data_IF_326687652062
#
_entry.id   IF_326687652062
#
_cell.length_a   1.000
_cell.length_b   1.000
_cell.length_c   1.000
_cell.angle_alpha   90.00
_cell.angle_beta   90.00
_cell.angle_gamma   90.00
#
_symmetry.space_group_name_H-M   'P 1'
#
loop_
_entity.id
_entity.type
_entity.pdbx_description
1 polymer ?
#
# COMPACT_ATOMS: atom_id res chain seq x y z
N UNK A 1 -8.41 -2.44 -27.79
CA UNK A 1 -8.00 -0.98 -28.52
C UNK A 1 -7.08 -0.91 -29.26
N UNK A 2 -7.78 -0.51 -29.97
CA UNK A 2 -6.78 -0.31 -32.18
C UNK A 2 -5.68 0.62 -31.71
N UNK A 3 -5.21 -0.03 -32.83
CA UNK A 3 -3.48 0.67 -33.46
C UNK A 3 -3.79 2.39 -33.59
N UNK A 4 -4.93 2.82 -34.13
CA UNK A 4 -4.83 3.93 -34.39
C UNK A 4 -5.68 4.69 -33.06
N UNK A 5 -6.23 3.94 -31.88
CA UNK A 5 -6.52 4.59 -30.69
C UNK A 5 -5.35 4.91 -29.75
N UNK A 6 -4.32 3.85 -29.90
CA UNK A 6 -3.33 4.17 -29.29
C UNK A 6 -2.26 4.87 -29.80
N UNK A 7 -1.95 5.68 -31.38
CA UNK A 7 -1.72 6.46 -31.82
C UNK A 7 -2.07 8.02 -31.38
N UNK A 8 -3.27 7.82 -31.18
CA UNK A 8 -4.24 9.26 -30.86
C UNK A 8 -3.43 9.58 -29.49
N UNK A 9 -3.84 8.48 -28.70
CA UNK A 9 -3.79 8.58 -26.93
C UNK A 9 -1.87 8.90 -26.87
N UNK A 10 -1.12 8.43 -27.90
CA UNK A 10 0.16 9.11 -27.47
C UNK A 10 0.26 10.62 -28.35
N UNK A 11 -0.19 10.50 -29.45
CA UNK A 11 -0.24 11.89 -29.76
C UNK A 11 -0.77 13.65 -28.74
N UNK A 12 -1.01 12.95 -27.82
CA UNK A 12 -1.62 13.73 -26.43
C UNK A 12 -0.74 13.85 -25.69
N UNK A 13 -0.01 12.99 -25.50
CA UNK A 13 1.31 12.69 -24.27
C UNK A 13 2.70 13.15 -25.32
N UNK A 14 3.06 13.11 -26.06
CA UNK A 14 4.63 12.93 -27.19
C UNK A 14 4.24 13.54 -28.77
N UNK A 15 5.33 13.87 -29.26
CA UNK A 15 5.17 14.35 -31.09
C UNK A 15 5.34 13.13 -31.62
N UNK A 16 4.19 13.13 -32.14
CA UNK A 16 4.42 11.85 -33.29
C UNK A 16 5.65 12.08 -34.61
N UNK A 17 5.88 10.79 -35.01
CA UNK A 17 6.80 11.30 -36.80
C UNK A 17 5.93 11.99 -37.30
N UNK A 18 5.93 12.15 -38.60
CA UNK A 18 5.83 12.78 -39.84
C UNK A 18 4.47 12.01 -40.45
N UNK A 19 5.63 10.07 -40.69
CA UNK A 19 4.36 9.26 -41.22
C UNK A 19 2.91 9.24 -40.26
N UNK A 20 3.15 8.77 -38.67
CA UNK A 20 2.41 8.58 -37.62
C UNK A 20 1.38 9.55 -37.50
N UNK A 21 1.85 11.05 -37.27
CA UNK A 21 1.04 12.31 -37.95
C UNK A 21 0.12 12.23 -39.30
N UNK A 22 0.62 11.91 -40.23
CA UNK A 22 -0.26 11.22 -41.71
C UNK A 22 -1.35 10.55 -41.61
N UNK A 23 -0.91 9.26 -40.95
CA UNK A 23 -1.54 8.17 -40.79
C UNK A 23 -2.84 8.58 -39.61
N UNK A 24 -2.69 9.18 -38.59
CA UNK A 24 -3.67 9.52 -37.51
C UNK A 24 -4.38 10.65 -38.03
N UNK A 25 -4.03 11.88 -39.04
CA UNK A 25 -4.84 12.70 -40.20
C UNK A 25 -5.83 12.01 -40.86
N UNK A 26 -5.29 10.98 -41.65
CA UNK A 26 -6.33 10.16 -42.39
C UNK A 26 -7.57 9.22 -41.77
N UNK A 27 -7.12 8.73 -40.03
CA UNK A 27 -7.72 7.88 -39.44
C UNK A 27 -8.67 8.85 -39.15
N UNK A 28 -8.86 9.52 -38.65
CA UNK A 28 -9.43 11.04 -38.16
C UNK A 28 -10.19 11.82 -38.97
N UNK A 29 -9.87 11.38 -40.26
CA UNK A 29 -10.95 11.99 -41.46
C UNK A 29 -11.95 11.07 -41.60
N UNK A 30 -11.30 9.95 -41.83
CA UNK A 30 -12.48 8.92 -42.13
C UNK A 30 -12.77 8.50 -41.29
N UNK A 31 -12.89 8.72 -39.99
CA UNK A 31 -14.23 8.35 -38.44
C UNK A 31 -14.52 9.41 -37.91
N UNK A 32 -15.52 9.73 -37.96
CA UNK A 32 -15.96 10.89 -37.09
C UNK A 32 -16.10 10.76 -35.51
N UNK A 33 -16.04 9.46 -35.32
CA UNK A 33 -16.46 8.99 -34.02
C UNK A 33 -15.29 9.44 -33.48
N UNK A 34 -13.91 8.81 -33.89
CA UNK A 34 -12.47 8.92 -33.43
C UNK A 34 -12.10 10.68 -33.28
N UNK A 35 -12.60 11.32 -34.02
CA UNK A 35 -12.41 12.81 -34.40
C UNK A 35 -13.21 13.07 -32.59
N UNK A 36 -14.48 12.94 -32.86
CA UNK A 36 -14.92 13.19 -31.46
C UNK A 36 -15.22 12.48 -30.26
N UNK A 37 -14.14 11.45 -30.11
CA UNK A 37 -13.22 11.12 -28.64
C UNK A 37 -12.02 11.89 -28.70
N UNK A 38 -11.06 12.51 -29.90
CA UNK A 38 -9.94 13.39 -29.58
C UNK A 38 -10.77 14.98 -28.70
N UNK A 39 -11.47 15.33 -29.03
CA UNK A 39 -12.09 16.24 -29.11
C UNK A 39 -12.55 16.43 -27.59
N UNK A 40 -13.10 15.52 -27.42
CA UNK A 40 -13.66 14.80 -25.82
C UNK A 40 -12.37 14.71 -25.22
N UNK A 41 -11.70 14.57 -25.42
CA UNK A 41 -10.32 13.76 -24.12
C UNK A 41 -9.50 15.23 -24.07
N UNK A 42 -9.46 16.19 -25.40
CA UNK A 42 -8.54 17.97 -25.27
C UNK A 42 -9.38 18.58 -24.25
N UNK A 43 -10.87 18.81 -24.76
CA UNK A 43 -11.82 19.80 -23.59
C UNK A 43 -11.59 19.14 -22.38
N UNK A 44 -11.36 17.45 -21.67
CA UNK A 44 -11.06 17.29 -20.75
C UNK A 44 -10.04 17.58 -19.89
N UNK A 45 -9.22 17.78 -20.87
CA UNK A 45 -7.39 17.93 -20.69
C UNK A 45 -7.53 20.02 -20.17
N UNK A 46 -7.96 20.42 -20.92
CA UNK A 46 -7.97 22.25 -20.67
C UNK A 46 -8.72 21.70 -19.63
N UNK A 47 -9.90 21.60 -19.30
CA UNK A 47 -10.78 21.48 -18.02
C UNK A 47 -9.84 21.52 -16.73
N UNK A 48 -8.92 20.02 -16.52
CA UNK A 48 -8.00 19.63 -16.00
C UNK A 48 -6.92 20.97 -15.80
N UNK A 49 -6.60 21.53 -16.93
CA UNK A 49 -5.69 22.59 -17.07
C UNK A 49 -5.74 23.75 -16.02
N UNK A 50 -7.42 24.29 -16.02
CA UNK A 50 -8.19 25.60 -15.38
C UNK A 50 -8.31 25.40 -13.87
N UNK A 51 -8.65 24.04 -13.34
CA UNK A 51 -8.63 23.71 -11.79
C UNK A 51 -6.89 24.15 -11.03
N UNK A 52 -6.58 25.02 -11.50
CA UNK A 52 -5.10 25.37 -11.17
C UNK A 52 -4.71 24.70 -9.73
N UNK A 53 -4.33 23.38 -9.78
CA UNK A 53 -4.22 22.34 -8.26
C UNK A 53 -2.43 22.77 -8.79
N UNK A 54 -2.19 23.64 -7.56
CA UNK A 54 -0.63 24.09 -7.17
C UNK A 54 -0.32 22.65 -6.71
N UNK A 55 1.20 22.29 -6.57
CA UNK A 55 2.09 21.29 -5.46
C UNK A 55 2.07 22.12 -4.46
N UNK A 56 1.58 21.40 -3.35
CA UNK A 56 1.91 21.64 -1.65
C UNK A 56 3.33 22.73 -1.76
N UNK A 57 3.42 23.63 -0.48
CA UNK A 57 4.46 24.30 -0.75
C UNK A 57 5.92 22.94 -0.56
N UNK A 58 6.94 23.60 -1.13
CA UNK A 58 7.91 22.47 -0.76
C UNK A 58 8.11 21.27 -1.31
N UNK A 59 7.10 20.84 -1.96
CA UNK A 59 6.81 19.44 -2.72
C UNK A 59 8.06 18.92 -3.86
N UNK A 60 9.01 20.32 -4.26
CA UNK A 60 10.31 20.17 -4.97
C UNK A 60 10.95 19.77 -4.02
N UNK A 61 11.22 20.34 -2.04
CA UNK A 61 12.06 19.95 -1.38
C UNK A 61 12.00 18.41 -0.88
N UNK A 62 10.67 17.66 -0.92
CA UNK A 62 10.27 16.76 -0.55
C UNK A 62 10.89 15.94 -1.05
N UNK A 63 10.19 15.75 -2.37
CA UNK A 63 10.61 14.73 -3.86
C UNK A 63 12.11 14.46 -4.03
N UNK A 64 13.02 15.63 -4.10
CA UNK A 64 14.06 15.66 -4.23
C UNK A 64 15.03 14.93 -2.70
N UNK A 65 14.39 15.03 -1.32
CA UNK A 65 14.44 14.36 -0.37
C UNK A 65 14.37 12.94 -0.27
N UNK A 66 13.12 12.73 -0.88
CA UNK A 66 12.86 11.32 -1.10
C UNK A 66 13.72 10.30 -2.14
N UNK A 67 14.23 11.28 -3.41
CA UNK A 67 15.03 10.61 -4.07
C UNK A 67 16.11 10.37 -3.31
N UNK A 68 16.94 11.38 -2.87
CA UNK A 68 18.05 11.24 -2.03
C UNK A 68 18.64 10.25 -0.75
N UNK A 69 17.31 9.94 -0.12
CA UNK A 69 17.02 9.25 0.61
C UNK A 69 16.80 7.45 0.02
N UNK A 70 16.55 7.13 -0.97
CA UNK A 70 15.96 6.30 -2.10
C UNK A 70 17.32 5.23 -2.57
N UNK A 71 18.15 6.54 -3.31
CA UNK A 71 19.70 6.87 -3.30
C UNK A 71 20.54 6.23 -2.79
N UNK A 72 20.22 6.69 -1.56
CA UNK A 72 21.36 6.58 -0.08
C UNK A 72 21.28 5.41 0.52
N UNK A 73 19.83 5.09 0.54
CA UNK A 73 19.72 3.99 1.84
C UNK A 73 18.95 2.73 1.06
N UNK A 74 19.08 2.82 -0.79
CA UNK A 74 18.03 1.31 -0.93
C UNK A 74 16.76 1.63 -1.18
N UNK A 75 15.65 1.17 -1.67
CA UNK A 75 14.86 0.60 -1.28
C UNK A 75 13.96 0.23 -0.07
N UNK A 76 15.26 -0.50 0.61
CA UNK A 76 15.17 -1.10 2.20
C UNK A 76 14.49 -0.59 2.86
N UNK A 77 14.56 1.01 2.73
CA UNK A 77 14.03 2.25 3.85
C UNK A 77 12.18 2.25 4.04
N UNK A 78 11.77 1.67 2.66
CA UNK A 78 10.54 2.35 2.38
C UNK A 78 9.55 1.32 3.66
N UNK A 79 9.60 0.00 3.95
CA UNK A 79 8.93 -0.59 5.28
C UNK A 79 8.79 0.19 6.58
N UNK A 80 10.01 0.69 6.75
CA UNK A 80 10.36 0.51 8.10
C UNK A 80 9.49 1.10 8.99
N UNK A 81 9.13 2.66 8.66
CA UNK A 81 8.39 3.29 9.40
C UNK A 81 6.62 3.10 9.40
N UNK A 82 5.94 1.79 8.50
CA UNK A 82 4.78 0.97 8.83
C UNK A 82 5.56 0.02 9.93
N UNK A 83 5.84 -0.54 9.34
CA UNK A 83 6.57 -1.66 10.53
C UNK A 83 6.90 -0.91 12.07
N UNK A 84 7.15 -0.01 12.38
CA UNK A 84 7.64 0.98 13.88
C UNK A 84 6.17 0.84 14.55
N UNK A 85 5.28 1.39 13.44
CA UNK A 85 3.87 1.23 14.92
C UNK A 85 3.45 0.29 15.45
N UNK A 86 3.34 -0.73 14.45
CA UNK A 86 2.66 -2.20 14.88
C UNK A 86 3.60 -2.65 15.81
N UNK A 87 4.92 -2.64 15.59
CA UNK A 87 5.88 -3.43 16.65
C UNK A 87 5.78 -3.37 17.64
N UNK A 88 5.59 -1.18 17.98
CA UNK A 88 5.46 -0.94 19.38
C UNK A 88 4.25 -1.57 20.37
N UNK A 89 2.76 -1.37 19.39
CA UNK A 89 1.97 -1.97 19.75
C UNK A 89 1.61 -3.30 20.35
N UNK A 90 2.70 -4.49 19.40
CA UNK A 90 2.81 -5.55 19.80
C UNK A 90 3.29 -6.01 20.78
N UNK A 91 4.44 -5.39 21.29
CA UNK A 91 5.91 -5.29 22.16
C UNK A 91 4.96 -4.57 23.73
N UNK A 92 4.30 -3.51 23.12
CA UNK A 92 3.49 -3.09 24.63
C UNK A 92 2.64 -4.14 25.22
N UNK A 93 1.36 -4.80 24.25
CA UNK A 93 0.57 -6.33 24.40
C UNK A 93 1.34 -7.15 25.35
N UNK A 94 2.07 -7.61 24.90
CA UNK A 94 3.52 -8.12 25.60
C UNK A 94 3.88 -8.29 26.74
N UNK A 95 4.56 -7.09 26.86
CA UNK A 95 4.80 -6.10 28.33
C UNK A 95 3.58 -6.50 29.36
N UNK A 96 2.53 -5.54 28.83
CA UNK A 96 1.14 -5.18 29.62
C UNK A 96 1.17 -6.88 30.17
N UNK A 97 0.48 -8.19 29.21
CA UNK A 97 0.61 -9.87 29.25
C UNK A 97 1.53 -9.79 30.86
N UNK A 98 2.70 -9.94 30.69
CA UNK A 98 3.62 -10.64 31.69
C UNK A 98 3.82 -9.58 32.70
N UNK A 99 3.06 -7.92 32.68
CA UNK A 99 2.97 -7.90 34.19
C UNK A 99 1.34 -8.01 34.99
N UNK A 100 0.62 -8.52 34.02
CA UNK A 100 -0.70 -9.14 34.40
C UNK A 100 -0.30 -10.77 34.87
N UNK A 101 0.48 -11.34 34.49
CA UNK A 101 0.59 -12.40 34.68
C UNK A 101 1.91 -12.65 36.44
N UNK A 102 2.47 -11.51 35.98
CA UNK A 102 3.39 -11.24 37.17
C UNK A 102 2.82 -11.06 38.32
N UNK A 103 1.65 -9.88 38.57
CA UNK A 103 0.73 -9.74 39.25
C UNK A 103 -0.20 -11.34 39.84
N UNK A 104 -0.62 -12.05 38.97
CA UNK A 104 -1.41 -12.99 39.58
C UNK A 104 -1.11 -13.93 40.17
N UNK A 105 -0.22 -14.53 39.15
CA UNK A 105 0.61 -15.50 39.29
C UNK A 105 1.92 -15.57 40.71
N UNK A 106 2.37 -14.76 40.89
CA UNK A 106 3.00 -14.22 41.70
C UNK A 106 5.07 -15.09 41.08
N UNK A 107 4.69 -15.50 39.93
CA UNK A 107 5.83 -16.61 39.24
C UNK A 107 5.56 -16.51 37.79
N UNK A 108 6.76 -16.06 37.00
CA UNK A 108 6.74 -16.22 35.63
C UNK A 108 7.31 -17.79 35.51
N UNK A 109 6.41 -19.12 35.75
CA UNK A 109 6.30 -20.33 35.24
C UNK A 109 6.05 -20.29 33.64
N UNK A 110 6.49 -21.02 32.93
CA UNK A 110 6.09 -21.37 31.36
C UNK A 110 4.79 -22.48 31.58
N UNK A 111 4.57 -22.86 32.36
CA UNK A 111 3.13 -23.44 32.81
C UNK A 111 2.40 -22.54 33.05
N UNK A 112 2.64 -21.59 33.87
CA UNK A 112 1.47 -20.35 34.15
C UNK A 112 1.10 -19.70 32.69
N UNK A 113 1.64 -19.93 31.45
CA UNK A 113 1.52 -19.53 30.44
C UNK A 113 0.60 -20.60 29.18
N UNK A 114 1.10 -21.68 29.31
CA UNK A 114 0.53 -22.63 28.57
C UNK A 114 -1.24 -23.42 29.79
N UNK A 115 -1.28 -23.32 30.85
CA UNK A 115 -2.45 -23.76 31.37
C UNK A 115 -2.72 -24.61 32.33
N UNK A 116 -1.03 -25.25 32.46
CA UNK A 116 -1.05 -26.55 32.40
C UNK A 116 -0.84 -27.04 34.13
N UNK A 117 -1.04 -25.46 34.80
CA UNK A 117 -1.14 -25.71 36.24
C UNK A 117 -2.51 -26.17 36.67
N UNK A 118 -3.57 -26.72 35.92
CA UNK A 118 -5.09 -27.17 36.44
C UNK A 118 -4.81 -28.79 36.48
N UNK A 119 -3.98 -28.97 35.68
CA UNK A 119 -3.57 -30.73 36.15
C UNK A 119 -3.15 -31.06 37.40
N UNK A 120 -3.72 -30.22 38.13
CA UNK A 120 -3.53 -30.96 40.08
C UNK A 120 -3.55 -32.18 40.36
N UNK A 121 -3.12 -33.13 40.98
CA UNK A 121 -2.70 -34.47 41.15
C UNK A 121 -3.96 -35.18 41.51
N UNK A 122 -4.99 -34.19 42.45
CA UNK A 122 -5.90 -34.49 42.82
C UNK A 122 -7.13 -34.52 41.85
N UNK A 123 -7.21 -33.83 40.75
CA UNK A 123 -8.05 -34.32 39.91
C UNK A 123 -7.80 -35.80 38.64
N UNK A 124 -6.33 -35.67 38.82
CA UNK A 124 -5.90 -37.21 37.89
C UNK A 124 -6.49 -38.33 38.89
N UNK A 125 -6.39 -37.98 40.19
CA UNK A 125 -7.43 -38.89 41.22
C UNK A 125 -8.82 -39.27 41.00
N UNK A 126 -9.13 -38.47 40.73
CA UNK A 126 -11.02 -38.29 40.98
C UNK A 126 -11.26 -39.28 39.27
N UNK A 127 -10.52 -38.47 38.44
CA UNK A 127 -10.70 -38.67 36.66
C UNK A 127 -10.51 -40.82 36.62
N UNK A 128 -9.44 -41.19 37.51
CA UNK A 128 -8.81 -42.69 37.58
C UNK A 128 -9.59 -43.63 38.21
N UNK A 129 -10.32 -42.81 39.59
CA UNK A 129 -11.45 -43.37 40.33
C UNK A 129 -12.78 -43.44 39.82
N UNK A 130 -13.04 -43.11 38.25
CA UNK A 130 -14.26 -43.03 37.83
C UNK A 130 -14.55 -44.19 36.81
N UNK A 131 -13.08 -44.68 36.56
CA UNK A 131 -12.88 -45.80 35.60
C UNK A 131 -13.10 -46.58 35.88
N UNK A 132 -13.60 -47.53 37.05
CA UNK A 132 -13.80 -48.63 36.90
C UNK A 132 -15.20 -49.50 37.00
#
# INVERSE_FOLDING_TARGET
MNRIEKLMYRSLDARLTEEESKTLKRALQESPQLQSRLDEITALREAAKSDGHEFSPWFDAKVMHTIKELQQNGIKAFPFQAYRTATIVGFAAIAAMLVIALIFNGSLSINSITGLDSINSENLTAFLAFDF
#
